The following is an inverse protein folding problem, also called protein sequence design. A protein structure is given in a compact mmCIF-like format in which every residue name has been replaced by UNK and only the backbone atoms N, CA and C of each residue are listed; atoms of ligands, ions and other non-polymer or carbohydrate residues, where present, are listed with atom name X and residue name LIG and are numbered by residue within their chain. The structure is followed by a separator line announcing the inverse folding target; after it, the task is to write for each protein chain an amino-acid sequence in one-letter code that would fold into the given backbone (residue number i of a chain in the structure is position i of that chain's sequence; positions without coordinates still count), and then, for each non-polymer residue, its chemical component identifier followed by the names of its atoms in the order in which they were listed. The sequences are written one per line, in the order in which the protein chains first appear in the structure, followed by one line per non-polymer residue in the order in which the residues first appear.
data_IF_761674960997
#
_entry.id   IF_761674960997
#
_cell.length_a   1.000
_cell.length_b   1.000
_cell.length_c   1.000
_cell.angle_alpha   90.00
_cell.angle_beta   90.00
_cell.angle_gamma   90.00
#
_symmetry.space_group_name_H-M   'P 1'
#
loop_
_entity.id
_entity.type
_entity.pdbx_description
1 polymer ?
#
# COMPACT_ATOMS: atom_id res chain seq x y z
N UNK A 1 -12.83 -71.83 -54.71
CA UNK A 1 -12.63 -71.98 -53.81
C UNK A 1 -11.11 -70.76 -53.78
N UNK A 2 -11.12 -69.94 -52.59
CA UNK A 2 -11.20 -69.57 -51.18
C UNK A 2 -10.99 -68.28 -50.60
N UNK A 3 -12.18 -68.40 -49.86
CA UNK A 3 -12.30 -66.96 -49.23
C UNK A 3 -11.28 -67.26 -47.50
N UNK A 4 -10.68 -66.44 -47.23
CA UNK A 4 -10.57 -65.94 -45.78
C UNK A 4 -11.02 -64.62 -45.14
N UNK A 5 -11.69 -64.65 -44.10
CA UNK A 5 -11.83 -63.02 -43.74
C UNK A 5 -10.34 -62.39 -42.60
N UNK A 6 -10.38 -61.54 -42.65
CA UNK A 6 -10.80 -61.34 -41.14
C UNK A 6 -10.19 -59.55 -40.95
N UNK A 7 -11.01 -58.79 -40.60
CA UNK A 7 -11.55 -57.45 -39.36
C UNK A 7 -10.93 -56.52 -39.48
N UNK A 8 -11.56 -54.97 -39.12
CA UNK A 8 -11.22 -54.17 -37.98
C UNK A 8 -10.31 -53.32 -38.46
N UNK A 9 -11.18 -52.19 -38.52
CA UNK A 9 -11.26 -51.30 -37.38
C UNK A 9 -11.47 -49.64 -37.78
N UNK A 10 -12.75 -49.26 -37.62
CA UNK A 10 -13.21 -47.65 -37.97
C UNK A 10 -12.92 -47.33 -36.10
N UNK A 11 -13.08 -45.57 -36.18
CA UNK A 11 -13.58 -44.54 -37.41
C UNK A 11 -12.57 -43.58 -36.66
N UNK A 12 -12.17 -41.91 -37.82
CA UNK A 12 -12.14 -40.95 -36.79
C UNK A 12 -12.95 -39.97 -37.75
N UNK A 13 -14.01 -38.97 -36.98
CA UNK A 13 -14.98 -38.47 -37.66
C UNK A 13 -14.39 -36.63 -37.73
N UNK A 14 -14.87 -36.02 -38.89
CA UNK A 14 -14.24 -34.74 -39.32
C UNK A 14 -14.72 -33.35 -38.35
N UNK A 15 -13.98 -32.50 -38.35
CA UNK A 15 -14.00 -31.64 -37.30
C UNK A 15 -15.11 -30.91 -37.69
N UNK A 16 -16.17 -29.93 -36.64
CA UNK A 16 -16.85 -29.12 -36.90
C UNK A 16 -16.48 -27.71 -37.33
N UNK A 17 -17.34 -26.27 -37.94
CA UNK A 17 -17.31 -25.65 -37.98
C UNK A 17 -16.84 -24.83 -37.12
N UNK A 18 -15.97 -23.24 -37.21
CA UNK A 18 -16.12 -22.49 -36.14
C UNK A 18 -15.81 -20.84 -37.28
N UNK A 19 -17.33 -20.99 -37.57
CA UNK A 19 -17.62 -19.45 -38.39
C UNK A 19 -17.17 -18.14 -37.23
N UNK A 20 -15.74 -17.57 -36.63
CA UNK A 20 -15.54 -16.33 -35.80
C UNK A 20 -16.31 -15.47 -36.96
N UNK A 21 -16.94 -14.31 -35.52
CA UNK A 21 -18.01 -13.54 -36.13
C UNK A 21 -17.02 -12.12 -35.51
N UNK A 22 -16.23 -11.83 -36.44
CA UNK A 22 -15.51 -10.45 -36.16
C UNK A 22 -16.05 -9.66 -34.95
N UNK A 23 -15.51 -9.48 -34.02
CA UNK A 23 -16.02 -7.70 -33.03
C UNK A 23 -16.41 -6.55 -33.51
N UNK A 24 -17.35 -6.43 -33.79
CA UNK A 24 -17.54 -4.81 -33.86
C UNK A 24 -17.39 -3.97 -33.38
N UNK A 25 -15.70 -2.81 -33.80
CA UNK A 25 -15.45 -1.51 -33.20
C UNK A 25 -16.50 -1.05 -32.55
N UNK A 26 -16.75 -0.55 -31.48
CA UNK A 26 -18.02 0.28 -30.45
C UNK A 26 -16.53 1.73 -30.29
N UNK A 27 -16.84 2.80 -31.09
CA UNK A 27 -16.72 4.41 -30.50
C UNK A 27 -15.63 4.58 -29.55
N UNK A 28 -14.73 5.23 -29.63
CA UNK A 28 -13.89 5.72 -28.54
C UNK A 28 -14.87 6.81 -28.24
N UNK A 29 -15.76 6.90 -27.22
CA UNK A 29 -16.28 7.42 -26.16
C UNK A 29 -15.14 7.97 -25.30
N UNK A 30 -14.66 9.81 -25.25
CA UNK A 30 -13.76 10.15 -23.97
C UNK A 30 -13.72 9.89 -22.73
N UNK A 31 -13.41 8.48 -22.52
CA UNK A 31 -13.63 8.24 -21.31
C UNK A 31 -12.44 9.08 -20.24
N UNK A 32 -13.18 9.76 -19.15
CA UNK A 32 -12.25 10.39 -18.21
C UNK A 32 -11.49 9.49 -17.70
N UNK A 33 -10.33 10.02 -17.74
CA UNK A 33 -8.77 8.94 -17.24
C UNK A 33 -8.70 9.03 -15.91
N UNK A 34 -9.50 8.21 -15.06
CA UNK A 34 -9.71 7.89 -13.75
C UNK A 34 -8.13 7.35 -13.79
N UNK A 35 -7.38 8.03 -13.01
CA UNK A 35 -5.63 8.11 -12.22
C UNK A 35 -6.18 7.19 -10.94
N UNK A 36 -5.47 6.31 -10.89
CA UNK A 36 -5.73 5.87 -9.25
C UNK A 36 -4.12 5.93 -8.64
N UNK A 37 -4.00 6.79 -7.36
CA UNK A 37 -2.47 7.02 -7.13
C UNK A 37 -2.67 6.59 -5.44
N UNK A 38 -2.24 5.83 -5.22
CA UNK A 38 -2.21 5.13 -3.92
C UNK A 38 -0.68 6.14 -2.98
N UNK A 39 -1.17 7.32 -1.86
CA UNK A 39 -0.11 7.61 -1.17
C UNK A 39 0.03 6.21 -0.02
N UNK A 40 1.15 6.45 0.37
CA UNK A 40 1.23 5.42 1.63
C UNK A 40 2.16 6.82 2.97
N UNK A 41 1.97 6.68 3.86
CA UNK A 41 2.30 7.33 4.64
C UNK A 41 2.66 6.54 5.78
N UNK A 42 4.41 6.61 6.21
CA UNK A 42 4.89 5.93 7.76
C UNK A 42 5.12 6.94 8.47
N UNK A 43 4.67 7.05 9.79
CA UNK A 43 5.39 7.87 10.50
C UNK A 43 5.86 6.79 11.60
N UNK A 44 6.91 7.41 12.62
CA UNK A 44 7.54 6.38 13.43
C UNK A 44 7.18 7.56 14.50
N UNK A 45 7.67 6.97 15.74
CA UNK A 45 7.06 7.62 17.32
C UNK A 45 7.80 8.63 17.87
N UNK A 46 9.58 8.49 16.99
CA UNK A 46 10.45 9.30 17.11
C UNK A 46 10.09 10.83 15.83
N UNK A 47 9.13 10.79 15.51
CA UNK A 47 8.31 11.70 14.64
C UNK A 47 8.95 12.22 13.52
N UNK A 48 9.58 11.16 12.98
CA UNK A 48 10.42 10.36 11.62
C UNK A 48 8.96 10.61 10.76
N UNK A 49 8.75 11.39 9.69
CA UNK A 49 7.53 10.61 8.69
C UNK A 49 7.97 10.55 7.39
N UNK A 50 7.47 9.21 6.65
CA UNK A 50 7.96 9.15 5.42
C UNK A 50 7.11 8.91 4.33
N UNK A 51 6.61 9.44 3.17
CA UNK A 51 5.81 9.00 2.37
C UNK A 51 6.07 8.78 0.81
N UNK A 52 5.11 7.66 0.56
CA UNK A 52 5.46 6.96 -0.80
C UNK A 52 4.20 7.35 -1.85
N UNK A 53 4.50 7.66 -3.31
CA UNK A 53 3.21 7.54 -3.78
C UNK A 53 3.63 6.93 -5.11
N UNK A 54 2.37 5.78 -5.37
CA UNK A 54 2.59 4.93 -5.93
C UNK A 54 1.26 5.13 -7.12
N UNK A 55 1.14 5.08 -8.62
CA UNK A 55 0.39 5.09 -9.56
C UNK A 55 0.00 4.00 -10.49
N UNK A 56 -0.89 3.38 -9.98
CA UNK A 56 -1.04 1.75 -10.05
C UNK A 56 -0.04 1.05 -9.34
N UNK A 57 0.67 -0.11 -10.27
CA UNK A 57 1.31 -0.63 -9.85
C UNK A 57 3.32 -0.01 -9.96
N UNK A 58 3.45 1.78 -10.25
CA UNK A 58 4.40 1.92 -10.26
C UNK A 58 4.82 3.14 -9.55
N UNK A 59 6.15 3.37 -8.55
CA UNK A 59 6.08 4.31 -7.72
C UNK A 59 6.56 5.43 -8.76
N UNK A 60 5.75 6.72 -8.13
CA UNK A 60 6.10 7.98 -8.58
C UNK A 60 7.69 8.61 -7.73
N UNK A 61 6.97 8.39 -6.19
CA UNK A 61 7.98 8.70 -5.30
C UNK A 61 8.04 8.29 -4.49
N UNK A 62 9.51 8.43 -3.50
CA UNK A 62 9.81 7.11 -2.39
C UNK A 62 10.69 8.05 -1.44
N UNK A 63 10.50 7.28 -0.35
CA UNK A 63 11.41 7.71 0.72
C UNK A 63 11.58 9.30 0.77
N UNK A 64 10.43 10.24 0.64
CA UNK A 64 10.35 11.57 1.11
C UNK A 64 10.48 11.92 2.70
N UNK A 65 11.13 12.38 3.20
CA UNK A 65 11.14 12.98 4.70
C UNK A 65 9.95 14.10 4.86
N UNK A 66 8.84 13.93 6.00
CA UNK A 66 7.99 14.53 5.70
C UNK A 66 8.16 15.06 6.93
N UNK A 67 7.54 15.83 7.73
CA UNK A 67 7.31 16.62 8.84
C UNK A 67 5.72 16.08 9.22
N UNK A 68 5.75 15.75 10.12
CA UNK A 68 4.52 15.80 10.54
C UNK A 68 3.60 16.88 10.48
N UNK A 69 3.67 17.93 11.01
CA UNK A 69 2.73 19.32 10.86
C UNK A 69 2.38 19.19 9.41
N UNK A 70 2.91 18.73 8.33
CA UNK A 70 2.84 18.36 6.78
C UNK A 70 2.16 17.59 6.47
N UNK A 71 2.41 16.65 7.11
CA UNK A 71 1.05 15.52 6.79
C UNK A 71 -0.71 16.18 7.24
N UNK A 72 -0.31 16.18 8.65
CA UNK A 72 -1.47 17.57 9.35
C UNK A 72 -1.95 18.57 8.13
N UNK A 73 -1.94 18.92 7.80
CA UNK A 73 -2.12 20.42 7.21
C UNK A 73 -2.54 19.49 5.54
N UNK A 74 -1.77 18.68 5.01
CA UNK A 74 -1.79 17.85 3.66
C UNK A 74 -3.49 16.56 4.05
N UNK A 75 -3.24 15.98 4.84
CA UNK A 75 -4.64 15.51 5.40
C UNK A 75 -6.10 16.21 5.49
N UNK A 76 -5.81 17.57 6.09
CA UNK A 76 -7.05 18.43 6.08
C UNK A 76 -7.32 19.20 4.50
N UNK A 77 -6.26 19.21 3.86
CA UNK A 77 -6.48 19.95 2.56
C UNK A 77 -7.22 18.55 1.41
N UNK A 78 -6.68 17.03 1.94
CA UNK A 78 -7.64 16.11 1.18
C UNK A 78 -9.02 15.54 1.95
N UNK A 79 -9.29 15.64 3.04
CA UNK A 79 -10.68 15.36 3.80
C UNK A 79 -10.55 15.16 5.06
N UNK A 80 -11.81 15.68 5.95
CA UNK A 80 -11.30 16.29 7.27
C UNK A 80 -11.51 14.61 7.58
N UNK A 81 -11.94 13.44 7.00
CA UNK A 81 -12.17 12.61 7.66
C UNK A 81 -10.90 11.45 7.98
N UNK A 82 -9.91 11.96 6.95
CA UNK A 82 -8.85 11.41 6.98
C UNK A 82 -7.89 12.38 7.92
N UNK A 83 -8.13 13.64 8.13
CA UNK A 83 -6.99 14.50 9.17
C UNK A 83 -7.57 14.23 10.16
N UNK A 84 -9.03 13.31 11.01
CA UNK A 84 -9.15 13.22 12.38
C UNK A 84 -8.48 11.73 13.10
N UNK A 85 -8.60 10.67 12.08
CA UNK A 85 -7.93 9.99 12.61
C UNK A 85 -6.21 9.89 12.49
N UNK A 86 -5.75 10.72 11.56
CA UNK A 86 -4.57 10.72 11.45
C UNK A 86 -4.00 12.00 12.55
N UNK A 87 -4.20 12.98 13.21
CA UNK A 87 -3.85 14.04 13.97
C UNK A 87 -4.47 12.82 15.61
N UNK A 88 -5.54 12.25 15.80
CA UNK A 88 -5.63 11.03 16.84
C UNK A 88 -4.19 10.40 16.99
N UNK A 89 -3.52 9.79 16.02
CA UNK A 89 -2.67 8.63 15.94
C UNK A 89 -1.49 9.91 16.62
N UNK A 90 -1.42 11.03 15.89
CA UNK A 90 0.22 11.71 16.29
C UNK A 90 0.13 12.20 17.39
N UNK A 91 -1.43 12.68 18.08
CA UNK A 91 -0.78 12.66 19.62
C UNK A 91 -0.38 11.45 20.35
N UNK A 92 -1.33 10.51 20.09
CA UNK A 92 -1.01 9.72 21.27
C UNK A 92 0.65 8.94 20.81
N UNK A 93 1.38 9.31 19.60
CA UNK A 93 2.65 9.16 19.31
C UNK A 93 3.16 10.25 20.03
N UNK A 94 3.17 11.13 19.97
CA UNK A 94 3.56 12.51 20.72
C UNK A 94 3.48 12.10 22.55
N UNK A 95 2.30 11.66 22.67
CA UNK A 95 1.96 11.24 24.43
C UNK A 95 2.96 10.07 24.99
N UNK A 96 3.06 9.00 23.85
CA UNK A 96 4.47 8.07 24.38
C UNK A 96 5.79 7.98 23.89
N UNK A 97 6.25 9.67 23.25
CA UNK A 97 7.13 9.74 23.00
C UNK A 97 7.62 10.30 24.69
N UNK A 98 6.90 11.69 25.12
CA UNK A 98 7.09 12.33 26.64
C UNK A 98 6.82 11.32 27.57
N UNK A 99 6.33 10.42 27.83
CA UNK A 99 5.99 9.16 28.61
C UNK A 99 7.90 8.66 28.57
N UNK A 100 8.11 8.00 27.48
CA UNK A 100 9.46 7.67 27.48
C UNK A 100 10.46 8.83 27.90
N UNK A 101 10.56 9.62 27.10
CA UNK A 101 11.33 10.94 27.76
C UNK A 101 11.46 11.02 29.11
N UNK A 102 9.68 11.05 29.69
CA UNK A 102 10.07 11.64 31.63
C UNK A 102 10.77 10.06 32.06
N UNK A 103 10.49 8.71 31.82
CA UNK A 103 11.08 7.77 31.95
C UNK A 103 12.40 7.74 32.18
N UNK A 104 13.28 7.68 30.95
CA UNK A 104 14.46 7.67 31.18
C UNK A 104 14.84 8.81 31.57
N UNK A 105 14.21 10.19 32.04
CA UNK A 105 14.76 11.54 32.91
C UNK A 105 15.10 11.09 34.16
N UNK A 106 13.81 10.49 34.87
CA UNK A 106 13.85 9.96 36.25
C UNK A 106 15.15 9.03 36.03
N UNK A 107 15.48 7.93 35.34
CA UNK A 107 16.54 6.70 35.38
C UNK A 107 18.05 7.72 35.44
N UNK A 108 17.73 9.14 34.96
CA UNK A 108 19.34 9.59 34.60
C UNK A 108 19.28 10.54 36.06
N UNK A 109 18.33 10.77 36.36
CA UNK A 109 18.03 11.69 37.77
C UNK A 109 18.41 10.74 38.98
N UNK A 110 17.90 9.70 38.97
CA UNK A 110 18.01 9.01 39.94
C UNK A 110 19.78 7.79 39.90
N UNK A 111 20.45 7.85 39.08
CA UNK A 111 21.74 8.05 38.97
C UNK A 111 22.51 8.94 38.77
N UNK A 112 22.16 9.98 38.30
CA UNK A 112 23.15 11.55 38.98
C UNK A 112 23.19 11.62 40.34
N UNK A 113 21.80 11.24 41.33
CA UNK A 113 21.73 11.67 42.47
C UNK A 113 22.89 10.50 43.18
N UNK A 114 22.95 9.07 42.77
CA UNK A 114 23.25 7.79 43.57
C UNK A 114 24.86 8.52 43.21
N UNK A 115 25.67 9.19 42.20
CA UNK A 115 26.74 9.46 42.15
C UNK A 115 27.36 10.75 42.44
N UNK A 116 26.25 11.81 43.00
CA UNK A 116 26.42 13.03 44.14
C UNK A 116 26.69 12.46 45.50
N UNK A 117 25.80 11.21 45.87
CA UNK A 117 26.00 10.27 47.54
C UNK A 117 27.33 9.63 47.28
N UNK A 118 27.95 9.52 46.26
CA UNK A 118 29.89 8.89 46.26
C UNK A 118 30.74 9.66 46.50
N UNK A 119 31.02 11.12 46.36
CA UNK A 119 31.38 12.11 46.21
C UNK A 119 31.29 12.49 47.15
#
# INVERSE_FOLDING_TARGET
MDLPAESASAPDAPVAASEAKAPTRKTAGKKAKTFELTLTVTGTADGEWRAEIKQGSTYVVRNVVVAAAAVSRAAKELHEELYTPIEALMDEARSQQAARVAALEAELEAARKALADLD
#
